data_IF_945913230906
#
_entry.id   IF_945913230906
#
_cell.length_a   1.000
_cell.length_b   1.000
_cell.length_c   1.000
_cell.angle_alpha   90.00
_cell.angle_beta   90.00
_cell.angle_gamma   90.00
#
_symmetry.space_group_name_H-M   'P 1'
#
loop_
_entity.id
_entity.type
_entity.pdbx_description
1 polymer ?
#
# COMPACT_ATOMS: atom_id res chain seq x y z
N UNK A 1 -23.98 12.91 12.70
CA UNK A 1 -23.01 12.85 12.36
C UNK A 1 -22.47 13.38 11.10
N UNK A 2 -22.02 14.61 10.13
CA UNK A 2 -21.86 14.34 9.07
C UNK A 2 -20.97 13.71 8.30
N UNK A 3 -21.03 13.51 7.20
CA UNK A 3 -19.39 12.82 6.31
C UNK A 3 -18.29 13.85 6.32
N UNK A 4 -19.10 14.96 6.60
CA UNK A 4 -17.29 15.85 6.86
C UNK A 4 -16.75 15.83 7.63
N UNK A 5 -17.34 15.88 8.66
CA UNK A 5 -16.90 15.87 10.54
C UNK A 5 -16.49 14.58 10.99
N UNK A 6 -16.72 13.53 9.96
CA UNK A 6 -15.99 12.03 10.17
C UNK A 6 -14.79 12.44 9.28
N UNK A 7 -14.50 12.88 8.28
CA UNK A 7 -13.40 13.20 7.94
C UNK A 7 -12.68 14.41 8.33
N UNK A 8 -13.05 15.00 8.50
CA UNK A 8 -11.86 16.88 10.04
C UNK A 8 -11.71 15.58 10.90
N UNK A 9 -12.25 14.27 11.59
CA UNK A 9 -11.28 13.79 12.58
C UNK A 9 -10.68 12.41 12.28
N UNK A 10 -10.78 11.94 11.13
CA UNK A 10 -10.07 11.27 10.31
C UNK A 10 -8.82 11.88 9.96
N UNK A 11 -8.28 13.04 9.93
CA UNK A 11 -7.59 13.41 9.60
C UNK A 11 -6.44 13.76 10.48
N UNK A 12 -6.92 13.87 11.95
CA UNK A 12 -5.81 13.47 12.98
C UNK A 12 -5.38 12.42 13.17
N UNK A 13 -6.08 11.20 12.71
CA UNK A 13 -5.15 9.52 12.07
C UNK A 13 -4.58 10.09 10.90
N UNK A 14 -4.45 10.37 9.82
CA UNK A 14 -4.03 10.66 9.03
C UNK A 14 -2.46 10.55 8.76
N UNK A 15 -1.50 10.82 9.86
CA UNK A 15 -0.10 11.22 10.15
C UNK A 15 0.19 9.08 10.14
N UNK A 16 -0.55 8.64 11.27
CA UNK A 16 -0.40 7.19 11.60
C UNK A 16 -0.65 6.14 10.49
N UNK A 17 -1.96 6.48 9.53
CA UNK A 17 -2.17 5.76 8.59
C UNK A 17 -1.19 6.15 7.90
N UNK A 18 0.07 7.41 7.16
CA UNK A 18 0.69 7.10 6.73
C UNK A 18 2.09 6.40 7.61
N UNK A 19 2.67 6.66 8.55
CA UNK A 19 3.58 5.64 9.07
C UNK A 19 3.18 4.37 9.17
N UNK A 20 1.90 3.77 9.24
CA UNK A 20 1.78 2.22 9.18
C UNK A 20 2.45 1.69 7.51
N UNK A 21 1.90 2.73 6.33
CA UNK A 21 1.36 2.76 5.14
C UNK A 21 2.90 2.90 4.55
N UNK A 22 4.18 3.43 5.69
CA UNK A 22 5.28 3.67 5.12
C UNK A 22 6.30 2.59 5.74
N UNK A 23 6.14 2.18 6.45
CA UNK A 23 6.60 1.12 7.24
C UNK A 23 6.40 -0.45 6.05
N UNK A 24 5.29 -0.76 5.66
CA UNK A 24 5.28 -1.96 4.65
C UNK A 24 5.94 -1.71 3.72
N UNK A 25 6.58 -1.04 2.91
CA UNK A 25 7.82 -1.06 1.89
C UNK A 25 8.78 -1.38 2.63
N UNK A 26 9.27 -0.48 3.65
CA UNK A 26 10.26 -0.74 4.74
C UNK A 26 10.26 -1.83 4.73
N UNK A 27 9.62 -2.36 5.43
CA UNK A 27 9.74 -3.99 5.69
C UNK A 27 9.97 -4.59 4.43
N UNK A 28 9.44 -5.06 3.54
CA UNK A 28 9.28 -5.69 2.33
C UNK A 28 10.49 -5.33 2.25
N UNK A 29 11.36 -4.34 1.84
CA UNK A 29 12.89 -3.60 1.28
C UNK A 29 13.96 -4.39 2.58
N UNK A 30 13.51 -4.29 3.73
CA UNK A 30 14.71 -5.12 4.59
C UNK A 30 14.58 -6.70 4.69
N UNK A 31 13.23 -6.90 4.64
CA UNK A 31 13.04 -8.40 4.47
C UNK A 31 13.45 -9.37 3.19
N UNK A 32 13.18 -8.52 2.27
CA UNK A 32 13.84 -8.97 0.76
C UNK A 32 15.22 -8.89 0.55
N UNK A 33 16.06 -7.97 1.40
CA UNK A 33 17.50 -7.64 1.74
C UNK A 33 18.32 -8.77 2.16
N UNK A 34 17.61 -9.08 3.30
CA UNK A 34 17.71 -10.51 4.12
C UNK A 34 17.88 -11.66 3.22
N UNK A 35 16.47 -12.17 3.22
CA UNK A 35 16.41 -13.27 2.23
C UNK A 35 17.40 -13.47 1.45
N UNK A 36 18.15 -13.10 0.79
CA UNK A 36 19.10 -13.28 -0.39
C UNK A 36 18.49 -13.44 -1.68
N UNK A 37 19.15 -14.08 -2.77
CA UNK A 37 18.82 -14.54 -4.05
C UNK A 37 17.73 -14.87 -4.14
N UNK A 38 16.26 -14.74 -4.92
CA UNK A 38 15.08 -15.30 -5.29
C UNK A 38 15.35 -17.24 -4.97
N UNK A 39 16.48 -17.50 -5.26
CA UNK A 39 17.05 -18.79 -5.31
C UNK A 39 16.93 -19.99 -4.38
N UNK A 40 16.88 -19.04 -3.02
CA UNK A 40 17.16 -20.04 -1.40
C UNK A 40 15.76 -20.12 -1.02
N UNK A 41 14.56 -19.46 -1.76
CA UNK A 41 13.33 -19.35 -0.76
C UNK A 41 12.06 -20.79 -0.52
N UNK A 42 12.45 -20.92 0.71
CA UNK A 42 11.84 -22.41 1.01
C UNK A 42 10.08 -22.22 1.01
N UNK A 43 9.57 -22.75 1.06
CA UNK A 43 7.93 -22.72 0.97
C UNK A 43 7.41 -21.82 2.09
N UNK A 44 8.15 -21.67 3.44
CA UNK A 44 7.30 -20.97 4.69
C UNK A 44 7.35 -19.14 4.04
N UNK A 45 8.79 -18.92 3.67
CA UNK A 45 9.64 -17.36 3.07
C UNK A 45 8.29 -16.94 1.97
N UNK A 46 7.58 -18.03 0.89
CA UNK A 46 6.72 -17.66 -0.20
C UNK A 46 5.23 -17.06 0.72
N UNK A 47 4.75 -17.54 2.07
CA UNK A 47 3.63 -16.91 2.47
C UNK A 47 3.71 -15.61 2.88
N UNK A 48 4.51 -15.41 3.72
CA UNK A 48 5.11 -14.32 4.41
C UNK A 48 5.20 -12.95 3.20
N UNK A 49 5.64 -13.46 2.34
CA UNK A 49 5.81 -11.94 1.16
C UNK A 49 4.68 -12.07 0.40
N UNK A 50 3.82 -13.26 0.22
CA UNK A 50 2.31 -13.11 -0.08
C UNK A 50 1.18 -12.20 0.50
N UNK A 51 1.49 -12.49 2.10
CA UNK A 51 0.83 -11.31 2.71
C UNK A 51 1.22 -10.11 3.13
N UNK A 52 2.58 -9.79 3.07
CA UNK A 52 2.86 -8.42 2.72
C UNK A 52 2.58 -7.63 1.46
N UNK A 53 2.72 -8.33 0.10
CA UNK A 53 1.74 -8.26 -0.91
C UNK A 53 0.36 -7.74 -0.66
N UNK A 54 -0.56 -8.48 0.06
CA UNK A 54 -1.92 -8.88 -0.07
C UNK A 54 -1.80 -7.57 0.97
N UNK A 55 -1.14 -7.19 2.05
CA UNK A 55 -1.48 -6.40 3.15
C UNK A 55 -1.54 -4.53 2.59
N UNK A 56 -0.25 -4.81 1.65
CA UNK A 56 -0.39 -3.43 0.58
C UNK A 56 -0.66 -3.09 -0.56
N UNK A 57 -1.57 -3.99 -1.28
CA UNK A 57 -2.47 -3.95 -1.90
C UNK A 57 -3.98 -3.40 -1.95
N UNK A 58 -4.28 -4.54 -0.56
CA UNK A 58 -5.67 -3.47 -0.34
C UNK A 58 -5.71 -1.86 0.09
N UNK A 59 -5.32 -1.42 0.92
CA UNK A 59 -5.14 -0.01 0.71
C UNK A 59 -5.24 0.53 -0.56
N UNK A 60 -4.18 0.50 -1.15
CA UNK A 60 -3.90 0.73 -2.46
C UNK A 60 -4.49 0.55 -3.38
N UNK A 61 -5.66 -0.15 -3.17
CA UNK A 61 -6.56 -0.61 -4.33
C UNK A 61 -7.65 0.21 -3.44
N UNK A 62 -8.10 0.27 -2.47
CA UNK A 62 -8.95 1.36 -1.67
C UNK A 62 -9.27 2.97 -2.05
N UNK A 63 -7.76 3.05 -2.11
CA UNK A 63 -7.41 4.43 -2.04
C UNK A 63 -7.84 4.54 -3.52
N UNK A 64 -6.81 3.83 -4.92
CA UNK A 64 -7.42 3.88 -6.19
C UNK A 64 -8.57 3.68 -6.87
N UNK A 65 -9.47 3.11 -5.89
CA UNK A 65 -11.10 3.47 -6.10
C UNK A 65 -11.82 4.74 -5.93
N UNK A 66 -11.37 5.23 -4.38
CA UNK A 66 -11.79 6.31 -4.14
C UNK A 66 -11.21 7.69 -4.69
N UNK A 67 -10.04 7.56 -5.44
CA UNK A 67 -9.62 8.53 -6.48
C UNK A 67 -10.34 8.46 -7.51
N UNK A 68 -10.48 7.78 -8.11
CA UNK A 68 -11.65 7.06 -9.15
C UNK A 68 -12.50 7.80 -9.12
N UNK A 69 -13.31 7.46 -7.96
CA UNK A 69 -15.15 7.56 -7.74
C UNK A 69 -14.69 9.62 -7.31
N UNK A 70 -13.63 9.63 -6.77
CA UNK A 70 -13.73 10.99 -6.37
C UNK A 70 -13.66 12.19 -7.45
N UNK A 71 -12.81 11.89 -8.85
CA UNK A 71 -12.35 12.24 -9.99
C UNK A 71 -13.82 12.37 -10.92
N UNK A 72 -14.12 10.92 -11.15
CA UNK A 72 -14.84 10.58 -12.26
C UNK A 72 -16.74 10.98 -11.40
N UNK A 73 -17.45 10.95 -10.42
CA UNK A 73 -18.47 11.07 -10.37
C UNK A 73 -18.54 12.37 -9.17
N UNK A 74 -17.96 12.57 -8.35
CA UNK A 74 -17.88 13.61 -7.49
C UNK A 74 -17.04 15.31 -8.15
N UNK A 75 -16.36 15.20 -9.04
CA UNK A 75 -15.77 16.02 -9.44
C UNK A 75 -15.16 17.47 -8.50
N UNK A 76 -14.88 16.54 -7.52
CA UNK A 76 -14.09 17.03 -6.45
C UNK A 76 -12.77 17.36 -6.77
N UNK A 77 -12.20 18.90 -6.87
CA UNK A 77 -10.93 19.09 -6.90
C UNK A 77 -10.11 17.94 -5.45
N UNK A 78 -9.14 17.57 -6.83
CA UNK A 78 -8.01 16.93 -6.13
C UNK A 78 -7.05 17.40 -4.90
N UNK A 79 -7.13 18.68 -5.05
CA UNK A 79 -6.45 19.50 -3.95
C UNK A 79 -6.81 19.61 -2.82
N UNK A 80 -8.73 19.72 -2.78
CA UNK A 80 -8.67 19.93 -1.70
C UNK A 80 -9.13 18.80 -0.74
N UNK A 81 -9.20 17.68 -1.30
CA UNK A 81 -8.95 15.88 -0.62
C UNK A 81 -7.71 16.13 -0.07
N UNK A 82 -7.35 15.35 1.20
CA UNK A 82 -6.01 15.05 1.86
C UNK A 82 -5.56 14.12 1.12
N UNK A 83 -4.25 14.57 0.08
CA UNK A 83 -3.91 13.92 -0.87
C UNK A 83 -2.97 13.15 -0.37
N UNK A 84 -2.43 13.04 1.03
CA UNK A 84 -1.84 11.92 1.65
C UNK A 84 -3.00 10.93 1.93
N UNK A 85 -4.15 10.92 2.17
CA UNK A 85 -4.92 9.18 2.02
C UNK A 85 -5.20 8.76 0.87
N UNK A 86 -5.27 9.81 -0.17
CA UNK A 86 -5.10 9.08 -1.75
C UNK A 86 -4.31 8.53 -2.30
N UNK A 87 -3.34 9.43 -2.52
CA UNK A 87 -2.41 9.17 -3.16
C UNK A 87 -1.28 8.12 -2.47
N UNK A 88 -0.97 8.44 -1.33
CA UNK A 88 0.24 7.53 -0.54
C UNK A 88 -0.07 6.24 -0.31
N UNK A 89 -0.82 5.51 -0.24
CA UNK A 89 -0.92 4.14 -0.43
C UNK A 89 -1.02 3.61 -1.61
N UNK A 90 -1.62 4.16 -2.67
CA UNK A 90 -1.13 3.82 -4.60
C UNK A 90 0.12 3.80 -4.19
N UNK A 91 1.13 5.04 -3.91
CA UNK A 91 2.27 5.51 -3.96
C UNK A 91 3.28 4.28 -3.29
N UNK A 92 3.00 3.59 -2.23
CA UNK A 92 3.66 2.47 -0.68
C UNK A 92 2.72 1.24 -1.79
N UNK A 93 1.82 0.93 -2.52
CA UNK A 93 1.56 -0.21 -3.13
C UNK A 93 2.75 -0.22 -4.18
N UNK A 94 2.87 0.75 -5.12
CA UNK A 94 3.56 0.67 -6.03
C UNK A 94 5.29 0.33 -6.39
N UNK A 95 5.95 1.31 -4.85
CA UNK A 95 6.92 0.99 -4.34
C UNK A 95 7.30 -0.25 -3.75
N UNK A 96 5.96 -1.33 -2.96
CA UNK A 96 6.61 -2.50 -2.55
C UNK A 96 6.24 -3.35 -3.29
N UNK A 97 5.19 -3.26 -4.56
CA UNK A 97 5.73 -4.15 -5.52
C UNK A 97 6.81 -4.00 -6.79
N UNK A 98 8.05 -3.14 -6.81
CA UNK A 98 8.50 -2.40 -7.66
C UNK A 98 9.60 -3.66 -7.33
N UNK A 99 9.93 -3.00 -5.35
CA UNK A 99 11.16 -3.58 -5.01
C UNK A 99 10.93 -4.96 -4.72
N UNK A 100 9.83 -6.00 -4.72
CA UNK A 100 9.79 -7.21 -4.41
C UNK A 100 9.88 -8.11 -5.81
N UNK A 101 9.62 -6.83 -6.89
CA UNK A 101 9.42 -6.85 -8.47
C UNK A 101 11.28 -7.54 -8.77
N UNK A 102 11.97 -6.81 -7.95
CA UNK A 102 13.50 -6.96 -8.83
C UNK A 102 14.16 -8.09 -8.08
N UNK A 103 13.54 -8.64 -6.97
CA UNK A 103 14.42 -9.65 -6.11
C UNK A 103 13.97 -10.91 -6.26
N UNK A 104 12.46 -11.24 -5.96
CA UNK A 104 11.53 -12.54 -5.75
C UNK A 104 10.92 -12.64 -6.99
N UNK A 105 10.75 -13.60 -7.50
CA UNK A 105 9.99 -14.22 -8.73
C UNK A 105 8.29 -14.18 -8.36
N UNK A 106 7.74 -13.54 -8.79
CA UNK A 106 5.92 -13.15 -8.19
C UNK A 106 5.99 -14.77 -8.57
N UNK A 107 6.38 -15.52 -9.93
CA UNK A 107 5.91 -16.87 -10.27
C UNK A 107 5.59 -17.91 -9.06
N UNK A 108 6.41 -17.34 -7.95
CA UNK A 108 6.52 -18.37 -6.71
C UNK A 108 5.39 -17.76 -5.44
N UNK A 109 4.80 -16.75 -5.53
CA UNK A 109 3.43 -16.57 -4.48
C UNK A 109 2.52 -17.12 -5.13
N UNK A 110 1.85 -17.46 -3.89
CA UNK A 110 0.57 -18.37 -4.14
C UNK A 110 -0.39 -17.26 -4.82
N UNK A 111 -0.73 -17.47 -5.53
CA UNK A 111 -1.99 -17.01 -6.55
C UNK A 111 -2.17 -17.35 -8.00
#
# INVERSE_FOLDING_TARGET
>A
MSIAELISRLDIFAPYLAGILIVIPIFSFIYTRWLGPAKTMTRPHNFVLATIVYLSCVPGIFAAVLTAYSLFFLRSNLLEVNALIYFLPIISMIVTLALMRRNVNFDYLPG
#
